data_IF_109767336496
#
_entry.id   IF_109767336496
#
_cell.length_a   1.000
_cell.length_b   1.000
_cell.length_c   1.000
_cell.angle_alpha   90.00
_cell.angle_beta   90.00
_cell.angle_gamma   90.00
#
_symmetry.space_group_name_H-M   'P 1'
#
loop_
_entity.id
_entity.type
_entity.pdbx_description
1 polymer ?
#
# COMPACT_ATOMS: atom_id res chain seq x y z
N UNK A 1 -28.58 -25.15 10.96
CA UNK A 1 -27.40 -24.16 11.18
C UNK A 1 -26.36 -24.62 9.62
N UNK A 2 -26.40 -24.08 8.58
CA UNK A 2 -25.66 -24.24 7.64
C UNK A 2 -24.46 -23.50 7.78
N UNK A 3 -23.34 -24.35 7.59
CA UNK A 3 -22.22 -24.22 7.77
C UNK A 3 -21.48 -24.19 6.50
N UNK A 4 -21.92 -22.93 6.10
CA UNK A 4 -20.94 -22.50 4.85
C UNK A 4 -19.43 -22.56 4.46
N UNK A 5 -19.53 -23.49 4.03
CA UNK A 5 -17.98 -23.90 3.46
C UNK A 5 -17.51 -23.15 2.77
N UNK A 6 -16.98 -21.93 2.33
CA UNK A 6 -16.23 -20.38 1.66
C UNK A 6 -14.85 -22.10 1.55
N UNK A 7 -15.08 -22.67 0.80
CA UNK A 7 -13.62 -23.76 0.22
C UNK A 7 -14.18 -23.96 -1.23
N UNK A 8 -13.14 -22.36 -1.77
CA UNK A 8 -13.02 -22.71 -2.95
C UNK A 8 -13.16 -21.76 -4.03
N UNK A 9 -13.50 -20.71 -3.81
CA UNK A 9 -13.47 -19.34 -4.47
C UNK A 9 -11.93 -18.84 -4.56
N UNK A 10 -10.98 -19.03 -6.15
CA UNK A 10 -10.20 -18.44 -6.36
C UNK A 10 -9.96 -16.94 -5.40
N UNK A 11 -8.65 -16.82 -5.17
CA UNK A 11 -7.87 -15.56 -4.61
C UNK A 11 -7.70 -14.83 -6.05
N UNK A 12 -7.99 -13.24 -6.44
CA UNK A 12 -7.82 -12.75 -7.40
C UNK A 12 -6.73 -11.31 -7.09
N UNK A 13 -6.16 -11.21 -7.40
CA UNK A 13 -4.92 -9.56 -7.50
C UNK A 13 -5.60 -8.64 -8.32
N UNK A 14 -6.10 -7.37 -7.68
CA UNK A 14 -6.36 -6.46 -8.26
C UNK A 14 -4.99 -5.24 -8.02
N UNK A 15 -4.48 -4.74 -9.43
CA UNK A 15 -3.19 -3.78 -8.82
C UNK A 15 -3.55 -2.45 -9.67
N UNK A 16 -3.33 -1.22 -9.04
CA UNK A 16 -3.51 0.06 -9.44
C UNK A 16 -2.40 0.89 -9.57
N UNK A 17 -2.28 1.82 -10.27
CA UNK A 17 -1.39 3.17 -10.34
C UNK A 17 -2.01 4.21 -10.17
N UNK A 18 -1.86 4.64 -9.00
CA UNK A 18 -2.18 6.37 -8.72
C UNK A 18 -1.34 7.14 -8.42
N UNK A 19 -1.46 8.20 -9.37
CA UNK A 19 -0.47 9.40 -9.83
C UNK A 19 -1.36 10.66 -9.12
N UNK A 20 -0.43 11.09 -8.19
CA UNK A 20 -0.95 12.49 -7.63
C UNK A 20 0.06 13.54 -8.76
N UNK A 21 -0.59 14.48 -9.64
CA UNK A 21 0.25 15.32 -9.45
C UNK A 21 -0.42 16.88 -9.00
N UNK A 22 0.56 17.25 -7.82
CA UNK A 22 0.15 18.60 -7.68
C UNK A 22 -1.12 18.15 -7.18
N UNK A 23 -1.51 17.26 -6.45
CA UNK A 23 -3.12 16.92 -6.02
C UNK A 23 -3.39 16.66 -4.59
N UNK A 24 -4.22 16.97 -3.86
CA UNK A 24 -4.32 16.34 -2.64
C UNK A 24 -5.59 15.37 -2.62
N UNK A 25 -5.78 14.90 -3.57
CA UNK A 25 -6.69 13.69 -3.59
C UNK A 25 -6.43 13.11 -5.06
N UNK A 26 -7.14 11.89 -5.19
CA UNK A 26 -7.33 11.13 -6.31
C UNK A 26 -8.21 10.10 -6.35
N UNK A 27 -9.27 10.11 -7.15
CA UNK A 27 -10.43 8.63 -7.16
C UNK A 27 -10.30 7.74 -8.21
N UNK A 28 -9.91 6.45 -7.69
CA UNK A 28 -9.71 5.60 -8.16
C UNK A 28 -11.47 4.88 -8.40
N UNK A 29 -10.90 4.21 -9.58
CA UNK A 29 -11.83 2.82 -9.95
C UNK A 29 -11.54 1.49 -9.54
N UNK A 30 -12.28 0.75 -8.88
CA UNK A 30 -11.87 -0.81 -8.22
C UNK A 30 -12.27 -1.51 -9.18
N UNK A 31 -12.37 -2.65 -10.27
CA UNK A 31 -12.93 -3.26 -10.77
C UNK A 31 -12.88 -4.89 -9.92
N UNK A 32 -14.27 -5.01 -9.31
CA UNK A 32 -14.82 -6.09 -8.85
C UNK A 32 -15.79 -6.88 -9.74
N UNK A 33 -15.22 -8.36 -9.75
CA UNK A 33 -15.43 -9.74 -10.68
C UNK A 33 -16.84 -10.32 -9.74
N UNK A 34 -17.42 -9.88 -8.93
CA UNK A 34 -18.65 -10.46 -8.24
C UNK A 34 -19.06 -9.13 -7.51
N UNK A 35 -20.63 -9.15 -7.22
CA UNK A 35 -21.04 -8.34 -6.52
C UNK A 35 -20.65 -8.17 -5.12
N UNK A 36 -19.92 -9.34 -4.23
CA UNK A 36 -19.28 -8.69 -3.52
C UNK A 36 -18.30 -9.53 -3.37
N UNK A 37 -17.03 -8.92 -3.01
CA UNK A 37 -15.31 -9.26 -2.66
C UNK A 37 -14.64 -9.07 -1.63
N UNK A 38 -13.84 -10.20 -0.68
CA UNK A 38 -13.50 -9.78 0.58
C UNK A 38 -12.00 -9.49 0.26
N UNK A 39 -12.01 -8.16 0.90
CA UNK A 39 -9.99 -8.33 0.90
C UNK A 39 -9.19 -9.02 2.15
N UNK A 40 -8.56 -9.96 1.59
CA UNK A 40 -7.60 -10.73 2.31
C UNK A 40 -6.45 -9.78 2.54
N UNK A 41 -5.92 -8.84 1.82
CA UNK A 41 -4.92 -8.30 2.01
C UNK A 41 -4.92 -6.51 1.31
N UNK A 42 -4.64 -5.92 1.44
CA UNK A 42 -4.24 -4.51 0.56
C UNK A 42 -3.12 -4.04 1.05
N UNK A 43 -2.29 -3.25 -0.04
CA UNK A 43 -1.02 -2.73 0.24
C UNK A 43 -1.33 -1.68 -0.53
N UNK A 44 -0.36 -0.56 0.34
CA UNK A 44 -0.56 0.54 -0.49
C UNK A 44 0.87 1.00 -0.48
N UNK A 45 1.60 1.56 -1.06
CA UNK A 45 3.38 1.91 -1.17
C UNK A 45 3.00 3.07 -1.92
N UNK A 46 4.46 4.13 -2.21
CA UNK A 46 5.08 4.51 -3.11
C UNK A 46 6.04 3.52 -4.17
N UNK A 47 5.10 3.98 -5.34
CA UNK A 47 5.91 3.06 -6.44
C UNK A 47 7.00 3.71 -7.18
N UNK A 48 6.83 5.03 -7.34
CA UNK A 48 7.96 5.55 -8.13
C UNK A 48 8.90 6.61 -6.51
N UNK A 49 10.31 6.71 -6.85
CA UNK A 49 11.07 7.68 -6.08
C UNK A 49 10.53 8.86 -6.63
N UNK A 50 9.72 9.63 -5.08
CA UNK A 50 9.64 10.82 -4.99
C UNK A 50 10.43 12.09 -5.35
N UNK A 51 11.59 11.96 -5.91
CA UNK A 51 12.65 12.84 -5.58
C UNK A 51 13.28 13.56 -4.42
N UNK A 52 12.48 13.44 -3.40
CA UNK A 52 12.85 13.61 -1.58
C UNK A 52 12.33 12.63 -0.80
N UNK A 53 12.61 13.20 0.31
CA UNK A 53 12.08 11.71 1.60
C UNK A 53 10.48 12.38 1.51
N UNK A 54 9.48 11.46 1.91
CA UNK A 54 8.35 11.54 1.74
C UNK A 54 8.06 11.18 3.10
N UNK A 55 6.92 12.05 3.79
CA UNK A 55 6.02 11.23 5.04
C UNK A 55 5.17 11.66 5.23
N UNK A 56 4.02 11.42 4.61
CA UNK A 56 2.48 11.83 4.96
C UNK A 56 1.37 10.54 5.19
N UNK A 57 0.47 11.42 6.17
CA UNK A 57 -1.05 10.76 6.35
C UNK A 57 -1.82 10.79 4.89
N UNK A 58 -2.15 9.38 4.52
CA UNK A 58 -3.10 8.90 3.60
C UNK A 58 -4.67 8.26 4.15
N UNK A 59 -5.83 9.15 3.52
CA UNK A 59 -6.91 8.94 4.09
C UNK A 59 -7.75 8.13 3.00
N UNK A 60 -7.92 6.77 2.83
CA UNK A 60 -8.02 5.82 2.27
C UNK A 60 -10.17 5.90 2.67
N UNK A 61 -10.79 6.70 1.32
CA UNK A 61 -12.50 6.64 1.69
C UNK A 61 -13.24 5.68 0.39
N UNK A 62 -13.55 4.38 0.74
CA UNK A 62 -14.30 3.66 0.08
C UNK A 62 -15.89 3.24 -0.16
N UNK A 63 -16.31 3.64 -1.61
CA UNK A 63 -17.71 4.30 -1.54
C UNK A 63 -18.65 3.23 -2.95
N UNK A 64 -19.53 3.19 -3.27
CA UNK A 64 -20.27 2.88 -4.33
C UNK A 64 -20.31 4.56 -4.66
N UNK A 65 -20.86 4.29 -5.95
CA UNK A 65 -20.90 5.03 -7.28
C UNK A 65 -22.24 6.20 -6.78
N UNK A 66 -23.20 5.88 -6.77
CA UNK A 66 -24.29 6.85 -5.88
C UNK A 66 -23.61 7.45 -4.71
N UNK A 67 -23.17 6.82 -3.70
CA UNK A 67 -22.25 7.40 -2.53
C UNK A 67 -21.61 8.29 -2.38
N UNK A 68 -20.10 8.47 -3.63
CA UNK A 68 -19.43 9.28 -4.15
C UNK A 68 -19.80 10.81 -4.28
N UNK A 69 -21.03 10.97 -4.87
CA UNK A 69 -22.00 12.79 -4.74
C UNK A 69 -22.53 12.68 -3.03
N UNK A 70 -22.39 11.70 -2.15
CA UNK A 70 -22.99 11.90 -0.88
C UNK A 70 -21.77 12.13 -0.30
N UNK A 71 -22.43 11.73 1.52
CA UNK A 71 -21.31 11.71 2.74
C UNK A 71 -21.00 9.85 2.96
N UNK A 72 -21.92 9.16 2.70
CA UNK A 72 -22.10 7.52 2.71
C UNK A 72 -20.74 6.71 2.23
N UNK A 73 -19.90 6.82 2.87
CA UNK A 73 -18.84 5.79 2.97
C UNK A 73 -19.32 4.14 3.37
N UNK A 74 -18.67 3.29 2.65
CA UNK A 74 -19.18 2.38 3.87
C UNK A 74 -17.54 1.67 4.40
N UNK A 75 -16.59 2.10 4.09
CA UNK A 75 -15.45 1.85 4.55
C UNK A 75 -14.32 3.31 4.60
N UNK A 76 -13.79 3.58 6.28
CA UNK A 76 -12.44 4.34 5.63
C UNK A 76 -11.16 3.74 6.63
N UNK A 77 -9.96 3.93 6.56
CA UNK A 77 -9.12 3.78 6.99
C UNK A 77 -8.26 4.69 6.48
N UNK A 78 -6.87 5.17 7.63
CA UNK A 78 -5.72 5.60 7.28
C UNK A 78 -4.08 5.18 7.50
N UNK A 79 -3.43 5.61 6.86
CA UNK A 79 -2.13 5.28 7.02
C UNK A 79 -1.02 6.15 6.73
N UNK A 80 0.21 5.95 7.78
CA UNK A 80 1.09 7.01 6.85
C UNK A 80 2.01 6.71 5.98
N UNK A 81 2.11 6.69 4.92
CA UNK A 81 2.77 6.50 3.68
C UNK A 81 4.55 7.26 3.77
N UNK A 82 5.22 6.46 4.09
CA UNK A 82 6.75 6.83 3.60
C UNK A 82 8.20 6.70 2.76
N UNK A 83 8.30 7.04 2.37
CA UNK A 83 10.24 7.06 1.71
C UNK A 83 10.90 7.44 2.15
N UNK A 84 12.48 7.52 2.12
CA UNK A 84 13.64 7.69 2.35
C UNK A 84 14.49 6.98 1.24
N UNK A 85 15.68 8.18 0.64
CA UNK A 85 16.99 7.75 0.52
C UNK A 85 17.68 6.77 1.30
N UNK A 86 18.17 5.68 0.78
CA UNK A 86 19.17 4.72 1.70
C UNK A 86 20.52 5.98 1.91
N UNK A 87 21.62 5.70 2.67
CA UNK A 87 23.00 6.12 2.81
C UNK A 87 23.27 5.30 1.72
N UNK A 88 24.65 6.25 1.42
CA UNK A 88 25.40 5.18 0.40
C UNK A 88 26.29 4.46 0.90
N UNK A 89 25.75 2.90 0.76
CA UNK A 89 26.62 2.50 2.09
C UNK A 89 27.92 2.21 0.96
N UNK A 90 28.96 2.27 1.67
CA UNK A 90 30.44 2.00 0.87
C UNK A 90 30.59 0.82 0.19
N UNK A 91 29.77 -0.09 1.04
CA UNK A 91 29.94 -1.50 0.33
C UNK A 91 28.87 -1.76 -0.28
N UNK A 92 28.57 -2.73 -1.45
CA UNK A 92 27.26 -2.60 -1.77
C UNK A 92 27.16 -4.58 -1.46
N UNK A 93 25.56 -4.64 -1.07
CA UNK A 93 24.77 -5.77 -0.06
C UNK A 93 25.07 -5.71 1.13
N UNK A 94 25.56 -4.84 1.96
CA UNK A 94 25.29 -4.80 3.23
C UNK A 94 23.99 -5.32 3.90
N UNK A 95 24.16 -6.20 4.85
CA UNK A 95 22.62 -6.40 5.40
C UNK A 95 22.04 -5.13 6.18
N UNK A 96 22.42 -4.34 6.49
CA UNK A 96 22.34 -2.97 7.33
C UNK A 96 21.66 -1.78 6.35
N UNK A 97 20.38 -1.41 6.64
CA UNK A 97 20.00 -0.26 5.94
C UNK A 97 20.17 0.83 6.97
N UNK A 98 20.70 2.12 6.55
CA UNK A 98 20.73 3.15 7.22
C UNK A 98 20.20 4.44 6.24
N UNK A 99 18.56 4.18 6.80
CA UNK A 99 17.42 5.20 6.29
C UNK A 99 18.82 7.02 6.43
N UNK A 100 18.10 8.00 5.82
CA UNK A 100 19.00 9.18 6.04
C UNK A 100 18.26 9.63 6.87
N UNK A 101 18.61 10.77 7.74
CA UNK A 101 18.73 11.12 9.08
C UNK A 101 17.06 11.25 9.53
N UNK A 102 16.04 11.59 8.46
CA UNK A 102 14.69 11.74 8.71
C UNK A 102 13.45 10.68 8.74
N UNK A 103 13.61 9.77 9.45
CA UNK A 103 12.89 8.75 9.26
C UNK A 103 11.50 8.64 10.17
N UNK A 104 10.35 8.54 9.78
CA UNK A 104 9.22 8.20 10.62
C UNK A 104 9.20 6.68 10.34
N UNK A 105 10.00 5.54 9.98
CA UNK A 105 10.05 4.05 9.88
C UNK A 105 9.98 3.79 11.22
N UNK A 106 9.13 2.63 11.82
CA UNK A 106 9.40 1.86 12.85
C UNK A 106 9.76 0.21 12.70
N UNK A 107 10.61 0.20 13.59
CA UNK A 107 11.09 -1.45 13.28
C UNK A 107 10.41 -2.38 12.83
N UNK A 108 8.97 -2.15 12.77
CA UNK A 108 8.33 -3.26 12.88
C UNK A 108 7.24 -2.84 11.42
N UNK A 109 7.55 -2.17 10.59
CA UNK A 109 7.21 -1.96 9.67
C UNK A 109 7.49 -2.86 8.33
N UNK A 110 6.83 -3.56 7.70
CA UNK A 110 7.20 -4.23 6.54
C UNK A 110 6.99 -3.16 5.72
N UNK A 111 8.51 -2.98 4.35
CA UNK A 111 8.91 -2.31 3.44
C UNK A 111 9.38 -2.89 2.31
N UNK A 112 9.59 -2.50 1.50
CA UNK A 112 10.37 -2.27 0.30
C UNK A 112 11.42 -1.49 -0.07
N UNK A 113 12.48 -2.09 -0.97
CA UNK A 113 13.69 -1.51 -1.47
C UNK A 113 12.70 -1.18 -2.95
N UNK A 114 13.04 -0.11 -3.85
CA UNK A 114 12.63 0.74 -4.76
C UNK A 114 13.18 0.10 -5.74
N UNK A 115 13.26 -0.39 -6.48
CA UNK A 115 14.40 -0.71 -7.82
C UNK A 115 14.94 -1.77 -7.69
N UNK A 116 14.56 -2.98 -6.28
CA UNK A 116 15.28 -4.02 -6.01
C UNK A 116 14.21 -5.25 -6.30
N UNK A 117 14.94 -6.46 -6.24
CA UNK A 117 13.71 -7.44 -6.46
C UNK A 117 12.58 -7.19 -5.54
N UNK A 118 11.14 -7.69 -6.24
CA UNK A 118 9.99 -7.56 -5.17
C UNK A 118 10.15 -8.14 -3.83
N UNK A 119 11.33 -8.44 -3.04
CA UNK A 119 11.12 -8.81 -1.75
C UNK A 119 10.75 -8.25 -0.67
N UNK A 120 10.05 -7.96 -0.13
CA UNK A 120 9.00 -7.81 1.21
C UNK A 120 10.08 -7.14 2.66
N UNK A 121 10.75 -6.85 3.08
CA UNK A 121 11.39 -6.90 4.37
C UNK A 121 10.70 -6.44 5.34
N UNK A 122 10.64 -7.23 6.75
CA UNK A 122 10.26 -6.47 7.65
C UNK A 122 11.37 -5.95 8.42
N UNK A 123 11.80 -4.82 9.03
CA UNK A 123 12.69 -4.18 9.72
C UNK A 123 12.76 -4.56 11.44
N UNK A 124 13.70 -4.47 11.74
CA UNK A 124 14.21 -4.93 13.44
C UNK A 124 14.92 -3.75 13.44
N UNK A 125 15.32 -3.37 15.03
CA UNK A 125 15.93 -2.89 15.77
C UNK A 125 17.62 -3.29 16.12
N UNK A 126 18.89 -3.36 16.23
CA UNK A 126 19.95 -3.62 16.48
C UNK A 126 20.92 -2.39 17.30
N UNK A 127 20.48 -1.41 17.29
CA UNK A 127 21.50 0.23 17.97
C UNK A 127 21.67 0.53 16.56
N UNK A 128 21.41 1.49 16.44
CA UNK A 128 21.93 2.68 15.63
C UNK A 128 21.52 2.26 14.06
N UNK A 129 21.07 1.19 13.75
CA UNK A 129 20.63 0.68 11.93
C UNK A 129 19.18 0.13 12.24
N UNK A 130 18.76 0.41 11.27
CA UNK A 130 17.27 -0.65 10.85
C UNK A 130 17.52 -1.95 10.31
N UNK A 131 17.60 -3.04 10.58
CA UNK A 131 18.28 -4.24 9.94
C UNK A 131 16.91 -4.66 9.63
N UNK A 132 16.84 -5.29 8.19
CA UNK A 132 15.64 -6.31 8.17
C UNK A 132 15.53 -7.96 8.47
N UNK A 133 14.46 -8.15 8.95
CA UNK A 133 14.57 -9.27 9.65
C UNK A 133 14.79 -10.58 8.88
N UNK A 134 14.67 -10.47 7.45
CA UNK A 134 15.47 -11.07 6.63
C UNK A 134 16.61 -10.28 5.93
N UNK A 135 18.06 -10.89 6.42
CA UNK A 135 18.91 -10.38 5.99
C UNK A 135 19.08 -10.30 4.04
N UNK A 136 18.27 -8.92 4.00
CA UNK A 136 19.02 -9.11 2.61
C UNK A 136 20.19 -8.76 2.29
N UNK A 137 20.66 -9.69 1.33
CA UNK A 137 22.08 -9.36 0.84
C UNK A 137 21.27 -9.20 -1.12
N UNK A 138 20.11 -8.32 -0.86
CA UNK A 138 19.60 -7.59 -1.67
C UNK A 138 20.72 -6.40 -2.09
N UNK A 139 21.76 -6.90 -3.15
CA UNK A 139 22.29 -5.45 -4.13
C UNK A 139 21.39 -4.61 -4.28
N UNK A 140 20.99 -3.58 -3.83
CA UNK A 140 20.67 -2.21 -4.38
C UNK A 140 21.34 -1.54 -4.96
N UNK A 141 20.73 -0.48 -6.04
CA UNK A 141 21.67 0.22 -6.96
C UNK A 141 22.37 1.34 -5.61
N UNK A 142 23.10 2.00 -5.96
CA UNK A 142 23.27 3.57 -5.52
C UNK A 142 22.46 4.76 -6.14
N UNK A 143 21.57 4.82 -5.16
CA UNK A 143 20.48 5.89 -5.41
C UNK A 143 19.28 5.23 -5.18
N UNK A 144 18.91 4.50 -4.70
CA UNK A 144 17.76 3.76 -4.41
C UNK A 144 17.32 4.44 -2.58
N UNK A 145 15.68 3.69 -2.57
CA UNK A 145 15.37 4.31 -1.14
C UNK A 145 14.63 3.15 -0.81
N UNK A 146 14.03 3.39 0.60
CA UNK A 146 13.50 2.10 1.32
C UNK A 146 11.53 3.09 1.07
N UNK A 147 10.63 2.06 1.27
CA UNK A 147 9.34 2.54 1.20
C UNK A 147 8.31 1.59 1.96
N UNK A 148 7.72 2.06 3.11
CA UNK A 148 7.24 1.55 3.84
C UNK A 148 5.62 1.25 2.80
N UNK A 149 5.94 -0.20 3.23
CA UNK A 149 4.06 -0.66 2.93
C UNK A 149 3.11 -0.59 3.75
N UNK A 150 1.80 0.07 3.67
CA UNK A 150 0.61 0.11 4.26
C UNK A 150 -0.34 -1.35 3.95
N UNK A 151 -0.47 -2.39 5.03
CA UNK A 151 -1.17 -3.32 4.94
C UNK A 151 -2.68 -2.97 5.70
N UNK A 152 -3.52 -3.40 4.88
CA UNK A 152 -5.18 -3.23 5.55
C UNK A 152 -5.56 -4.67 4.72
N UNK A 153 -6.81 -5.04 5.52
CA UNK A 153 -7.57 -6.49 5.81
C UNK A 153 -8.98 -6.07 6.11
N UNK A 154 -9.47 -7.42 5.78
CA UNK A 154 -10.58 -7.68 6.70
C UNK A 154 -12.15 -6.95 6.15
N UNK A 155 -12.38 -6.60 5.63
CA UNK A 155 -13.71 -5.85 4.50
C UNK A 155 -14.00 -6.16 3.43
N UNK A 156 -15.22 -5.97 2.87
CA UNK A 156 -15.82 -6.31 1.92
C UNK A 156 -16.17 -5.50 1.17
N UNK A 157 -15.28 -5.34 -0.38
CA UNK A 157 -15.95 -4.61 -1.40
C UNK A 157 -17.24 -5.66 -1.64
N UNK A 158 -18.10 -4.33 -1.90
CA UNK A 158 -19.33 -4.73 -1.72
C UNK A 158 -20.13 -3.16 -3.12
N UNK A 159 -20.62 -3.93 -4.09
CA UNK A 159 -21.54 -2.73 -4.67
C UNK A 159 -23.16 -2.92 -4.91
N UNK A 160 -23.71 -2.15 -4.07
CA UNK A 160 -25.03 -3.06 -4.08
C UNK A 160 -26.51 -2.10 -4.96
N UNK A 161 -25.48 -1.40 -6.12
CA UNK A 161 -25.76 -0.89 -7.51
C UNK A 161 -26.00 -1.87 -8.33
N UNK A 162 -25.50 -3.27 -8.58
CA UNK A 162 -25.22 -3.87 -9.17
C UNK A 162 -24.52 -4.11 -10.24
N UNK A 163 -23.38 -2.78 -10.10
CA UNK A 163 -22.58 -2.62 -10.71
C UNK A 163 -21.23 -3.34 -10.71
N UNK A 164 -20.22 -3.84 -11.49
CA UNK A 164 -19.05 -4.77 -11.50
C UNK A 164 -18.16 -3.57 -10.41
N UNK A 165 -17.96 -1.66 -10.39
CA UNK A 165 -17.25 -1.24 -9.56
C UNK A 165 -17.22 -0.62 -8.30
N UNK A 166 -16.36 -0.60 -7.85
CA UNK A 166 -16.28 0.14 -6.39
C UNK A 166 -15.21 1.05 -6.37
N UNK A 167 -15.66 2.21 -5.62
CA UNK A 167 -14.70 3.36 -5.55
C UNK A 167 -14.02 3.69 -4.68
N UNK A 168 -12.81 4.25 -4.52
CA UNK A 168 -11.62 4.61 -3.47
C UNK A 168 -11.37 5.84 -3.86
N UNK A 169 -11.40 6.74 -2.76
CA UNK A 169 -10.63 8.03 -2.42
C UNK A 169 -9.28 7.99 -1.42
N UNK A 170 -8.62 8.42 -2.62
CA UNK A 170 -6.99 8.72 -1.19
C UNK A 170 -6.91 9.81 -1.30
N UNK A 171 -6.68 10.44 -0.14
CA UNK A 171 -6.17 11.92 0.14
C UNK A 171 -5.48 12.24 1.03
N UNK A 172 -4.71 13.44 0.98
CA UNK A 172 -3.86 13.97 1.80
C UNK A 172 -3.97 15.04 2.40
N UNK A 173 -3.37 15.67 3.36
CA UNK A 173 -3.68 16.96 4.46
C UNK A 173 -3.65 17.99 3.06
N UNK A 174 -2.16 17.58 3.07
CA UNK A 174 -1.96 18.99 1.56
C UNK A 174 -1.73 18.51 0.20
N UNK A 175 -1.66 18.97 -0.74
CA UNK A 175 -1.18 18.28 -2.34
C UNK A 175 0.26 18.03 -2.48
N UNK A 176 -0.09 16.54 -2.84
CA UNK A 176 1.45 16.01 -3.16
C UNK A 176 1.78 15.84 -4.72
N UNK A 177 2.85 15.84 -4.91
CA UNK A 177 3.25 14.79 -6.01
C UNK A 177 4.05 13.49 -6.06
N UNK A 178 3.54 12.07 -6.03
CA UNK A 178 3.78 11.07 -5.85
C UNK A 178 3.09 10.12 -6.07
N UNK A 179 3.62 9.16 -6.83
CA UNK A 179 3.19 7.87 -7.59
C UNK A 179 3.16 6.52 -6.58
N UNK A 180 1.75 6.14 -6.49
CA UNK A 180 1.86 4.98 -5.29
C UNK A 180 0.91 3.56 -5.97
N UNK A 181 1.41 2.65 -5.52
CA UNK A 181 0.81 1.21 -6.36
C UNK A 181 0.29 0.34 -5.19
N UNK A 182 -1.51 0.09 -5.40
CA UNK A 182 -2.19 -0.44 -4.46
C UNK A 182 -2.22 -2.09 -4.94
N UNK A 183 -2.02 -2.78 -4.47
CA UNK A 183 -2.68 -3.75 -4.58
C UNK A 183 -3.49 -4.69 -3.62
N UNK A 184 -4.54 -5.23 -4.20
CA UNK A 184 -5.24 -6.16 -3.57
C UNK A 184 -5.39 -7.27 -4.13
N UNK A 185 -5.57 -8.35 -2.76
CA UNK A 185 -5.89 -9.51 -3.02
C UNK A 185 -6.99 -9.79 -2.61
N UNK A 186 -8.16 -9.99 -2.75
CA UNK A 186 -9.47 -10.11 -2.78
C UNK A 186 -10.02 -11.62 -3.25
N UNK A 187 -10.87 -12.29 -2.42
CA UNK A 187 -12.05 -13.35 -2.94
C UNK A 187 -13.51 -12.82 -3.31
N UNK A 188 -13.89 -13.49 -4.37
CA UNK A 188 -15.60 -13.17 -4.87
C UNK A 188 -15.97 -14.29 -4.04
N UNK A 189 -17.37 -13.77 -3.71
CA UNK A 189 -18.61 -14.35 -3.54
C UNK A 189 -20.27 -14.02 -4.32
N UNK A 190 -20.34 -15.19 -5.20
CA UNK A 190 -21.64 -15.40 -5.30
C UNK A 190 -22.62 -15.34 -4.33
N UNK A 191 -23.39 -14.18 -4.15
CA UNK A 191 -24.46 -13.64 -3.30
C UNK A 191 -26.20 -14.77 -4.07
#
# INVERSE_FOLDING_TARGET
MAVSRIKGSPLSTISLDIDFSASDSEDVVIPITHKMSHIFRGRLYIDTDPGAAFSAWAKYTFYNKAAMRGEDAFYRTEAKLVYTELEDPTVIGSPDITPDDHTDFSPNDLALILGASEEYVRLKTIADTMVAEDNLLAVHPVDTGLVRISEFSGFSLFNNEGDSDVYLNISFAVAQTVSLKMELLVRGFYG
#
